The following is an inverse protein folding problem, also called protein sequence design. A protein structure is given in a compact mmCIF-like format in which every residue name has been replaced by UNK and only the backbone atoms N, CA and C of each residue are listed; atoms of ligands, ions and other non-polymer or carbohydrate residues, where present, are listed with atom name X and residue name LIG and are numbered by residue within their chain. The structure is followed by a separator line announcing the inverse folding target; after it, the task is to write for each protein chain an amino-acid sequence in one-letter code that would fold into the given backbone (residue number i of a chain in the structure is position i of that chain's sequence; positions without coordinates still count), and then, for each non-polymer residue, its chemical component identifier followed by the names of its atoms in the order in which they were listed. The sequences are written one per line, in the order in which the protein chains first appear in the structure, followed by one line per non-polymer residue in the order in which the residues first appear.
data_IF_985152511188
#
_entry.id   IF_985152511188
#
_cell.length_a   1.000
_cell.length_b   1.000
_cell.length_c   1.000
_cell.angle_alpha   90.00
_cell.angle_beta   90.00
_cell.angle_gamma   90.00
#
_symmetry.space_group_name_H-M   'P 1'
#
loop_
_entity.id
_entity.type
_entity.pdbx_description
1 polymer ?
#
# COMPACT_ATOMS: atom_id res chain seq x y z
N UNK A 1 31.02 -59.79 -56.76
CA UNK A 1 30.53 -59.67 -56.01
C UNK A 1 31.01 -58.94 -54.63
N UNK A 2 30.08 -58.31 -53.76
CA UNK A 2 30.78 -57.58 -52.52
C UNK A 2 30.11 -58.22 -51.17
N UNK A 3 30.46 -59.19 -50.83
CA UNK A 3 30.30 -59.97 -50.11
C UNK A 3 31.06 -59.73 -48.73
N UNK A 4 30.08 -60.08 -47.32
CA UNK A 4 30.54 -59.96 -46.40
C UNK A 4 30.67 -61.35 -45.48
N UNK A 5 31.66 -61.33 -44.70
CA UNK A 5 31.73 -62.87 -44.09
C UNK A 5 30.73 -63.65 -43.62
N UNK A 6 29.30 -63.30 -43.46
CA UNK A 6 27.90 -63.12 -42.84
C UNK A 6 27.40 -63.84 -44.57
N UNK A 7 27.95 -64.17 -45.52
CA UNK A 7 27.56 -64.24 -46.51
C UNK A 7 26.35 -63.34 -47.13
N UNK A 8 26.21 -62.45 -46.72
CA UNK A 8 25.49 -61.41 -46.97
C UNK A 8 25.77 -60.66 -48.36
N UNK A 9 25.38 -60.77 -49.73
CA UNK A 9 25.77 -60.07 -50.98
C UNK A 9 25.34 -58.51 -50.67
N UNK A 10 26.06 -57.87 -50.76
CA UNK A 10 25.75 -56.00 -50.01
C UNK A 10 25.28 -55.22 -51.99
N UNK A 11 26.01 -55.46 -52.82
CA UNK A 11 25.96 -55.53 -54.05
C UNK A 11 26.95 -55.58 -55.06
N UNK A 12 27.36 -55.42 -56.49
CA UNK A 12 27.96 -55.77 -57.49
C UNK A 12 29.28 -54.45 -57.70
N UNK A 13 30.64 -54.80 -57.91
CA UNK A 13 31.12 -53.88 -58.70
C UNK A 13 31.36 -54.42 -60.08
N UNK A 14 31.60 -53.74 -60.75
CA UNK A 14 31.60 -53.89 -62.80
C UNK A 14 33.06 -53.38 -62.73
N UNK A 15 33.95 -53.91 -63.08
CA UNK A 15 35.20 -53.14 -64.10
C UNK A 15 35.10 -53.13 -65.17
N UNK A 16 35.57 -52.40 -65.98
CA UNK A 16 35.81 -52.34 -67.63
C UNK A 16 37.50 -51.99 -67.59
N UNK A 17 38.01 -52.31 -68.17
CA UNK A 17 39.59 -51.98 -68.94
C UNK A 17 40.04 -52.61 -70.15
N UNK A 18 40.65 -51.82 -70.91
CA UNK A 18 41.31 -52.04 -72.17
C UNK A 18 42.23 -53.18 -72.34
N UNK A 19 43.24 -53.82 -71.38
CA UNK A 19 44.02 -54.72 -70.97
C UNK A 19 43.45 -55.92 -70.32
N UNK A 20 44.19 -56.98 -70.81
CA UNK A 20 43.62 -58.33 -69.76
C UNK A 20 44.06 -58.22 -68.64
N UNK A 21 43.12 -58.72 -67.71
CA UNK A 21 43.13 -59.08 -66.43
C UNK A 21 44.15 -59.85 -65.89
N UNK A 22 45.40 -59.00 -65.40
CA UNK A 22 46.61 -60.26 -64.56
C UNK A 22 45.97 -60.70 -62.97
N UNK A 23 46.51 -62.10 -63.05
CA UNK A 23 46.33 -62.44 -61.35
C UNK A 23 46.58 -61.84 -59.99
N UNK A 24 47.44 -60.79 -60.25
CA UNK A 24 47.51 -59.72 -59.48
C UNK A 24 47.00 -58.64 -59.26
N UNK A 25 46.25 -58.04 -60.37
CA UNK A 25 45.23 -57.01 -60.61
C UNK A 25 43.91 -57.95 -59.53
N UNK A 26 43.17 -59.15 -59.91
CA UNK A 26 42.03 -59.64 -59.14
C UNK A 26 41.90 -59.73 -57.93
N UNK A 27 43.41 -60.27 -57.43
CA UNK A 27 43.63 -60.63 -56.06
C UNK A 27 43.80 -59.15 -55.26
N UNK A 28 44.18 -57.94 -55.94
CA UNK A 28 43.87 -56.64 -55.38
C UNK A 28 42.14 -56.23 -55.38
N UNK A 29 41.72 -56.26 -56.26
CA UNK A 29 40.14 -55.93 -56.35
C UNK A 29 39.62 -57.11 -55.26
N UNK A 30 39.65 -58.37 -55.10
CA UNK A 30 38.74 -59.09 -54.23
C UNK A 30 39.57 -58.45 -52.82
N UNK A 31 40.42 -58.17 -52.61
CA UNK A 31 40.97 -57.42 -50.63
C UNK A 31 40.06 -55.98 -50.91
N UNK A 32 40.02 -55.33 -51.78
CA UNK A 32 39.80 -54.05 -51.98
C UNK A 32 37.83 -53.91 -51.59
N UNK A 33 37.14 -55.30 -51.94
CA UNK A 33 35.93 -55.57 -52.50
C UNK A 33 35.32 -55.76 -50.79
N UNK A 34 36.45 -56.24 -50.12
CA UNK A 34 36.08 -57.04 -48.95
C UNK A 34 36.26 -55.94 -47.67
N UNK A 35 37.24 -54.79 -47.87
CA UNK A 35 37.42 -53.65 -46.95
C UNK A 35 36.10 -52.93 -46.81
N UNK A 36 35.56 -52.60 -48.37
CA UNK A 36 34.59 -51.50 -48.71
C UNK A 36 33.26 -52.22 -48.15
N UNK A 37 32.98 -53.80 -48.60
CA UNK A 37 31.82 -54.85 -47.97
C UNK A 37 31.47 -54.14 -46.54
N UNK A 38 32.59 -54.35 -45.58
CA UNK A 38 33.03 -54.02 -44.26
C UNK A 38 32.86 -52.68 -43.97
N UNK A 39 33.42 -51.42 -44.90
CA UNK A 39 33.10 -50.27 -44.38
C UNK A 39 31.41 -50.07 -44.59
N UNK A 40 30.52 -50.53 -45.53
CA UNK A 40 29.41 -49.95 -45.78
C UNK A 40 28.36 -50.61 -44.61
N UNK A 41 28.20 -52.13 -44.55
CA UNK A 41 27.91 -52.54 -43.26
C UNK A 41 28.14 -51.76 -41.97
N UNK A 42 29.09 -51.00 -41.51
CA UNK A 42 29.33 -50.46 -40.43
C UNK A 42 28.81 -49.23 -40.58
N UNK A 43 28.83 -48.32 -41.70
CA UNK A 43 28.26 -47.22 -41.85
C UNK A 43 26.83 -47.37 -42.17
N UNK A 44 25.76 -48.28 -42.77
CA UNK A 44 24.37 -48.62 -42.82
C UNK A 44 24.00 -49.15 -41.30
N UNK A 45 24.33 -49.70 -40.49
CA UNK A 45 23.94 -50.18 -39.08
C UNK A 45 23.67 -48.58 -38.48
N UNK A 46 23.84 -47.32 -39.01
CA UNK A 46 23.82 -46.52 -38.07
C UNK A 46 22.14 -45.86 -38.15
N UNK A 47 21.58 -45.98 -39.67
CA UNK A 47 20.34 -45.44 -39.43
C UNK A 47 19.05 -45.99 -38.66
N UNK A 48 19.69 -47.40 -38.29
CA UNK A 48 18.24 -48.17 -37.86
C UNK A 48 17.60 -48.10 -36.02
N UNK A 49 18.61 -46.73 -35.44
CA UNK A 49 18.42 -46.32 -34.28
C UNK A 49 17.38 -45.65 -33.64
N UNK A 50 17.12 -45.05 -34.36
CA UNK A 50 16.42 -43.70 -34.34
C UNK A 50 14.69 -43.96 -34.23
N UNK A 51 14.28 -44.86 -35.61
CA UNK A 51 13.05 -45.57 -36.01
C UNK A 51 12.83 -46.61 -35.00
N UNK A 52 13.62 -47.16 -34.19
CA UNK A 52 12.99 -47.67 -33.16
C UNK A 52 12.66 -47.08 -31.70
N UNK A 53 13.00 -45.98 -31.31
CA UNK A 53 12.78 -45.38 -30.09
C UNK A 53 11.62 -44.78 -30.35
N UNK A 54 11.01 -44.49 -31.81
CA UNK A 54 9.55 -43.67 -31.67
C UNK A 54 8.44 -44.78 -31.73
N UNK A 55 8.44 -45.76 -31.87
CA UNK A 55 7.16 -47.01 -31.78
C UNK A 55 6.96 -47.53 -30.45
N UNK A 56 7.84 -47.25 -28.98
CA UNK A 56 6.56 -47.30 -27.99
C UNK A 56 5.13 -46.27 -28.15
N UNK A 57 3.99 -46.27 -27.68
CA UNK A 57 2.75 -45.85 -27.80
C UNK A 57 2.99 -45.21 -26.61
N UNK A 58 4.10 -45.37 -25.36
CA UNK A 58 3.84 -44.68 -24.00
C UNK A 58 4.85 -43.58 -24.07
N UNK A 59 5.31 -43.00 -25.64
CA UNK A 59 6.40 -41.92 -25.72
C UNK A 59 4.80 -40.46 -26.16
N UNK A 60 4.23 -41.03 -26.66
CA UNK A 60 3.01 -39.99 -26.98
C UNK A 60 2.25 -39.51 -25.83
N UNK A 61 2.37 -40.42 -24.65
CA UNK A 61 1.95 -40.00 -23.46
C UNK A 61 2.30 -38.77 -22.54
N UNK A 62 3.56 -38.60 -23.16
CA UNK A 62 4.55 -37.65 -22.55
C UNK A 62 3.98 -36.43 -22.99
N UNK A 63 4.02 -35.99 -24.59
CA UNK A 63 3.70 -34.57 -24.48
C UNK A 63 1.61 -34.56 -24.70
N UNK A 64 1.17 -35.58 -24.55
CA UNK A 64 -0.52 -35.37 -24.22
C UNK A 64 -0.41 -34.91 -22.79
N UNK A 65 0.27 -35.44 -21.70
CA UNK A 65 0.13 -34.96 -20.17
C UNK A 65 0.94 -33.49 -20.33
N UNK A 66 1.68 -33.33 -20.57
CA UNK A 66 2.47 -31.86 -20.94
C UNK A 66 1.56 -31.16 -21.12
N UNK A 67 1.17 -31.47 -22.32
CA UNK A 67 -0.64 -30.29 -22.71
C UNK A 67 -1.64 -30.10 -21.79
N UNK A 68 -1.61 -31.57 -21.21
CA UNK A 68 -3.52 -31.55 -20.17
C UNK A 68 -3.00 -30.75 -19.02
N UNK A 69 -1.65 -31.11 -18.88
CA UNK A 69 -0.70 -30.12 -17.42
C UNK A 69 -1.20 -28.59 -18.11
N UNK A 70 -0.35 -28.02 -19.19
CA UNK A 70 -1.08 -26.89 -19.34
C UNK A 70 -1.95 -25.93 -19.02
N UNK A 71 -2.72 -27.09 -19.87
CA UNK A 71 -4.18 -26.61 -20.19
C UNK A 71 -5.00 -26.75 -18.53
N UNK A 72 -4.15 -26.58 -17.29
CA UNK A 72 -5.05 -27.04 -15.81
C UNK A 72 -5.56 -25.49 -15.55
N UNK A 73 -6.60 -24.99 -15.45
CA UNK A 73 -6.73 -23.54 -14.72
C UNK A 73 -6.23 -23.36 -13.57
N UNK A 74 -5.02 -22.83 -13.34
CA UNK A 74 -4.80 -22.30 -12.01
C UNK A 74 -5.62 -21.14 -11.56
N UNK A 75 -5.77 -21.33 -9.89
CA UNK A 75 -6.70 -20.25 -9.98
C UNK A 75 -5.15 -18.97 -9.55
N UNK A 76 -5.45 -18.21 -10.09
CA UNK A 76 -4.06 -16.66 -9.76
C UNK A 76 -4.55 -15.93 -8.96
N UNK A 77 -4.40 -15.62 -7.71
CA UNK A 77 -5.26 -14.81 -6.69
C UNK A 77 -3.97 -13.20 -6.30
N UNK A 78 -4.52 -12.19 -6.61
CA UNK A 78 -3.77 -11.33 -6.59
C UNK A 78 -4.56 -10.63 -5.40
N UNK A 79 -3.42 -10.36 -3.92
CA UNK A 79 -4.14 -9.66 -3.37
C UNK A 79 -3.04 -8.64 -3.44
N UNK A 80 -4.37 -7.31 -3.55
CA UNK A 80 -4.57 -6.12 -3.70
C UNK A 80 -4.48 -5.70 -2.20
N UNK A 81 -3.51 -4.25 -1.95
CA UNK A 81 -3.38 -3.87 -0.73
C UNK A 81 -5.01 -2.54 -0.86
N UNK A 82 -6.39 -2.70 -0.40
CA UNK A 82 -7.26 -1.57 -0.46
C UNK A 82 -7.36 -0.58 0.17
N UNK A 83 -7.44 0.21 0.55
CA UNK A 83 -7.94 0.79 1.70
C UNK A 83 -9.03 2.02 1.32
N UNK A 84 -9.77 1.37 2.25
CA UNK A 84 -11.35 2.07 2.42
C UNK A 84 -11.39 3.60 2.58
N UNK A 85 -11.85 4.72 2.03
CA UNK A 85 -11.90 5.84 2.61
C UNK A 85 -13.15 6.50 2.09
N UNK A 86 -13.49 7.07 3.55
CA UNK A 86 -15.00 8.00 3.14
C UNK A 86 -15.02 8.78 2.18
N UNK A 87 -16.20 8.53 1.31
CA UNK A 87 -16.68 9.50 -0.06
C UNK A 87 -16.21 10.50 0.22
N UNK A 88 -16.58 11.14 1.02
CA UNK A 88 -16.75 12.58 1.48
C UNK A 88 -16.60 12.78 3.38
N UNK A 89 -15.43 12.84 3.54
CA UNK A 89 -15.02 12.82 5.26
C UNK A 89 -14.84 14.32 5.31
N UNK A 90 -15.74 14.56 6.46
CA UNK A 90 -15.85 16.03 7.47
C UNK A 90 -14.89 15.67 8.19
N UNK A 91 -13.92 16.96 8.10
CA UNK A 91 -12.68 16.76 9.00
C UNK A 91 -12.95 17.58 10.37
N UNK A 92 -12.87 17.35 11.61
CA UNK A 92 -13.18 17.63 12.61
C UNK A 92 -11.43 18.99 13.23
N UNK A 93 -11.76 19.79 12.67
CA UNK A 93 -10.50 20.59 12.87
C UNK A 93 -10.74 21.36 14.47
N UNK A 94 -9.15 21.56 15.35
CA UNK A 94 -8.95 21.69 16.41
C UNK A 94 -9.61 23.24 15.94
N UNK A 95 -10.21 24.17 17.41
CA UNK A 95 -11.02 25.64 17.00
C UNK A 95 -9.61 26.45 17.91
N UNK A 96 -9.26 25.92 18.61
CA UNK A 96 -8.10 26.33 19.25
C UNK A 96 -6.78 25.64 19.33
N UNK A 97 -5.76 26.03 19.90
CA UNK A 97 -4.57 25.54 20.33
C UNK A 97 -4.74 25.11 21.87
N UNK A 98 -4.31 23.92 21.55
CA UNK A 98 -4.12 22.77 23.15
C UNK A 98 -3.95 21.70 23.28
N UNK A 99 -3.90 21.47 24.50
CA UNK A 99 -3.39 19.67 24.65
C UNK A 99 -4.59 19.24 25.26
N UNK A 100 -5.03 17.73 24.11
CA UNK A 100 -5.78 16.81 24.67
C UNK A 100 -6.07 16.47 25.83
N UNK A 101 -7.20 16.88 26.68
CA UNK A 101 -7.23 15.96 27.71
C UNK A 101 -7.65 14.42 27.84
N UNK A 102 -8.77 14.88 26.86
CA UNK A 102 -9.60 13.39 26.99
C UNK A 102 -10.53 13.54 25.63
N UNK A 103 -10.41 12.24 24.73
CA UNK A 103 -11.62 11.48 24.00
C UNK A 103 -12.63 11.46 24.54
N UNK A 104 -13.97 11.42 24.62
CA UNK A 104 -15.45 10.76 24.79
C UNK A 104 -15.89 9.78 24.15
N UNK A 105 -15.59 9.91 22.84
CA UNK A 105 -16.26 9.12 21.88
C UNK A 105 -15.41 7.66 21.35
N UNK A 106 -15.92 6.61 21.30
CA UNK A 106 -15.25 5.29 21.11
C UNK A 106 -14.71 5.48 19.50
N UNK A 107 -13.75 4.72 18.97
CA UNK A 107 -13.52 5.00 17.48
C UNK A 107 -14.54 3.63 16.67
N UNK A 108 -14.73 4.51 15.45
CA UNK A 108 -16.16 3.87 14.87
C UNK A 108 -17.36 3.36 15.13
N UNK A 109 -17.48 4.81 16.52
CA UNK A 109 -18.76 5.18 16.98
C UNK A 109 -19.62 6.15 16.25
N UNK A 110 -20.82 6.27 16.00
CA UNK A 110 -21.79 6.45 15.24
C UNK A 110 -22.12 8.13 16.66
N UNK A 111 -22.51 9.18 16.05
CA UNK A 111 -22.12 10.36 16.63
C UNK A 111 -23.03 11.09 16.02
N UNK A 112 -24.28 11.74 16.63
CA UNK A 112 -25.28 13.12 15.99
C UNK A 112 -24.25 14.36 16.72
N UNK A 113 -24.73 15.38 15.70
CA UNK A 113 -24.50 16.52 15.60
C UNK A 113 -24.89 16.93 17.12
N UNK A 114 -23.60 17.87 17.46
CA UNK A 114 -23.40 18.50 18.97
C UNK A 114 -22.91 17.14 20.07
N UNK A 115 -22.95 16.35 19.67
CA UNK A 115 -22.16 15.01 20.33
C UNK A 115 -20.64 15.74 20.67
N UNK A 116 -20.24 16.03 21.74
CA UNK A 116 -18.82 16.37 22.20
C UNK A 116 -17.92 15.28 22.29
N UNK A 117 -17.30 15.03 21.16
CA UNK A 117 -16.09 14.56 20.66
C UNK A 117 -14.68 14.24 21.55
N UNK A 118 -14.36 15.55 21.66
CA UNK A 118 -13.00 15.37 22.76
C UNK A 118 -12.83 16.78 23.16
N UNK A 119 -12.11 16.50 24.33
CA UNK A 119 -12.22 17.62 25.32
C UNK A 119 -10.41 18.24 25.86
N UNK A 120 -10.17 19.53 25.93
CA UNK A 120 -9.00 20.21 26.02
C UNK A 120 -8.62 20.05 27.96
N UNK A 121 -7.52 20.59 27.89
CA UNK A 121 -7.03 20.92 29.16
C UNK A 121 -7.53 22.07 28.88
N UNK A 122 -8.80 21.99 30.31
CA UNK A 122 -9.02 23.48 30.30
C UNK A 122 -8.52 24.36 31.60
N UNK A 123 -7.29 24.06 32.76
CA UNK A 123 -6.87 24.60 33.99
C UNK A 123 -6.99 26.07 33.31
N UNK A 124 -6.26 26.68 31.98
CA UNK A 124 -5.50 27.66 31.83
C UNK A 124 -6.66 28.68 31.77
N UNK A 125 -7.78 28.30 30.83
CA UNK A 125 -8.95 28.84 30.21
C UNK A 125 -9.62 29.17 31.27
N UNK A 126 -10.03 28.22 32.18
CA UNK A 126 -10.64 28.50 33.30
C UNK A 126 -10.46 29.60 34.28
N UNK A 127 -8.95 29.56 34.49
CA UNK A 127 -8.27 30.60 35.57
C UNK A 127 -8.28 31.93 34.88
N UNK A 128 -7.86 32.45 33.61
CA UNK A 128 -8.27 33.18 32.87
C UNK A 128 -9.57 33.68 32.72
N UNK A 129 -10.40 33.09 32.89
CA UNK A 129 -12.06 32.94 33.35
C UNK A 129 -12.24 33.80 34.02
N UNK A 130 -12.12 33.21 34.93
CA UNK A 130 -11.95 33.83 36.84
C UNK A 130 -11.28 34.92 37.05
N UNK A 131 -10.41 35.12 36.89
CA UNK A 131 -9.36 36.35 36.40
C UNK A 131 -10.39 37.80 35.94
N UNK A 132 -10.62 37.46 34.92
CA UNK A 132 -11.22 38.12 33.97
C UNK A 132 -12.62 38.84 34.63
N UNK A 133 -13.47 37.86 35.16
CA UNK A 133 -14.40 37.60 36.09
C UNK A 133 -14.29 38.66 37.39
N UNK A 134 -13.07 38.37 37.94
CA UNK A 134 -12.77 39.29 39.31
C UNK A 134 -12.20 40.86 38.66
N UNK A 135 -11.49 41.24 37.69
CA UNK A 135 -11.29 42.40 36.51
C UNK A 135 -12.22 43.30 36.67
N UNK A 136 -13.33 42.81 36.35
CA UNK A 136 -14.32 43.77 35.41
C UNK A 136 -15.33 43.77 37.02
N UNK A 137 -15.58 42.61 37.93
CA UNK A 137 -16.06 43.12 39.32
C UNK A 137 -15.43 44.16 40.01
N UNK A 138 -14.20 44.56 39.84
CA UNK A 138 -13.06 45.65 40.96
C UNK A 138 -13.34 46.67 39.75
N UNK A 139 -13.32 47.07 38.24
CA UNK A 139 -13.84 48.04 37.52
C UNK A 139 -15.21 48.42 37.32
N UNK A 140 -15.75 47.97 38.04
CA UNK A 140 -16.96 48.14 38.07
C UNK A 140 -17.57 48.95 39.78
N UNK A 141 -16.61 48.30 40.51
CA UNK A 141 -16.48 48.90 41.76
C UNK A 141 -15.72 50.30 41.83
N UNK A 142 -14.69 50.67 40.91
CA UNK A 142 -14.15 51.48 40.57
C UNK A 142 -15.00 52.64 39.62
N UNK A 143 -15.91 52.39 38.92
CA UNK A 143 -16.72 53.06 38.26
C UNK A 143 -18.06 53.58 39.44
N UNK A 144 -18.65 52.43 40.33
CA UNK A 144 -19.44 53.35 41.10
C UNK A 144 -19.07 54.15 41.87
N UNK A 145 -17.50 53.91 42.64
CA UNK A 145 -17.00 55.19 43.11
C UNK A 145 -16.48 56.22 42.30
N UNK A 146 -16.63 56.34 41.42
CA UNK A 146 -16.12 57.37 40.40
C UNK A 146 -17.29 58.06 40.55
N UNK A 147 -18.38 57.84 40.20
CA UNK A 147 -19.74 58.49 39.81
C UNK A 147 -19.93 58.93 41.29
N UNK A 148 -20.20 58.49 42.39
CA UNK A 148 -20.07 58.98 43.61
C UNK A 148 -19.54 59.50 44.25
N UNK A 149 -17.98 60.03 43.87
CA UNK A 149 -17.16 60.90 43.69
C UNK A 149 -17.23 62.26 42.57
N UNK A 150 -17.92 62.00 41.74
CA UNK A 150 -18.33 62.63 41.19
C UNK A 150 -19.65 63.80 41.49
N UNK A 151 -20.03 63.64 42.33
CA UNK A 151 -21.37 64.24 42.73
C UNK A 151 -20.71 65.65 43.56
N UNK A 152 -19.70 65.59 44.23
CA UNK A 152 -18.86 66.64 45.01
C UNK A 152 -17.87 67.56 43.91
N UNK A 153 -17.35 67.14 42.82
CA UNK A 153 -16.05 67.32 42.31
C UNK A 153 -16.21 67.54 40.70
N UNK A 154 -16.39 68.59 40.11
CA UNK A 154 -16.36 68.66 38.91
C UNK A 154 -15.14 67.80 37.65
N UNK A 155 -14.02 67.79 38.33
CA UNK A 155 -12.51 67.55 38.35
C UNK A 155 -12.67 65.53 38.04
N UNK A 156 -13.28 65.13 39.03
CA UNK A 156 -13.93 63.84 39.16
C UNK A 156 -14.67 63.84 38.13
N UNK A 157 -15.86 64.23 38.22
CA UNK A 157 -16.58 63.70 37.02
C UNK A 157 -16.38 63.75 35.43
N UNK A 158 -15.00 63.90 35.25
CA UNK A 158 -14.60 63.90 34.02
C UNK A 158 -13.94 62.55 34.08
N UNK A 159 -13.48 61.49 34.98
CA UNK A 159 -12.70 60.65 35.27
C UNK A 159 -13.87 59.76 34.91
N UNK A 160 -15.30 59.89 35.00
CA UNK A 160 -16.44 59.15 35.27
C UNK A 160 -16.23 58.42 34.05
N UNK A 161 -16.80 58.72 32.27
CA UNK A 161 -17.13 58.39 30.85
C UNK A 161 -15.09 57.57 30.54
N UNK A 162 -14.07 57.73 31.42
CA UNK A 162 -12.80 56.71 31.50
C UNK A 162 -12.82 55.27 31.62
N UNK A 163 -13.87 55.43 33.20
CA UNK A 163 -14.03 54.24 33.87
C UNK A 163 -14.92 53.20 33.71
N UNK A 164 -16.27 53.98 32.75
CA UNK A 164 -16.90 53.52 32.07
C UNK A 164 -16.64 52.72 30.85
N UNK A 165 -15.47 53.03 29.81
CA UNK A 165 -15.01 52.40 29.48
C UNK A 165 -13.64 51.60 29.73
N UNK A 166 -13.53 51.82 30.79
CA UNK A 166 -12.47 50.72 31.53
C UNK A 166 -13.51 49.49 32.15
N UNK A 167 -14.44 49.40 32.19
CA UNK A 167 -15.48 48.71 32.67
C UNK A 167 -16.26 47.68 31.30
N UNK A 168 -16.42 48.45 29.82
CA UNK A 168 -16.60 48.07 28.57
C UNK A 168 -15.80 46.89 28.28
N UNK A 169 -14.05 47.63 28.36
CA UNK A 169 -13.31 47.03 27.89
C UNK A 169 -12.92 45.56 28.93
N UNK A 170 -13.09 45.67 30.27
CA UNK A 170 -13.08 44.54 31.18
C UNK A 170 -14.63 43.42 30.81
N UNK A 171 -14.98 43.92 30.26
CA UNK A 171 -16.66 43.02 29.95
C UNK A 171 -16.10 42.29 28.64
N UNK A 172 -15.67 42.95 27.30
CA UNK A 172 -15.03 42.30 26.52
C UNK A 172 -13.99 41.39 26.70
N UNK A 173 -13.19 41.69 27.44
CA UNK A 173 -12.25 40.70 27.83
C UNK A 173 -12.75 39.00 28.32
N UNK A 174 -14.02 39.61 29.87
CA UNK A 174 -14.27 38.20 30.35
C UNK A 174 -15.19 38.00 28.87
N UNK A 175 -15.93 38.31 27.97
CA UNK A 175 -16.30 37.78 26.69
C UNK A 175 -15.57 36.82 25.61
N UNK A 176 -14.30 37.55 25.85
CA UNK A 176 -13.11 36.72 25.21
C UNK A 176 -12.97 35.27 25.56
N UNK A 177 -12.81 35.44 26.94
CA UNK A 177 -12.55 34.07 27.89
C UNK A 177 -13.18 33.12 28.48
N UNK A 178 -14.70 33.79 28.07
CA UNK A 178 -15.62 33.13 28.00
C UNK A 178 -15.81 31.52 26.73
N UNK A 179 -15.60 32.52 25.05
CA UNK A 179 -15.48 32.36 24.06
C UNK A 179 -14.78 31.03 23.78
N UNK A 180 -13.37 31.39 24.48
CA UNK A 180 -12.34 30.26 24.59
C UNK A 180 -12.29 29.40 25.64
N UNK A 181 -13.17 29.43 26.70
CA UNK A 181 -13.65 28.33 27.79
C UNK A 181 -14.80 27.52 26.88
N UNK A 182 -15.47 28.02 26.13
CA UNK A 182 -16.81 27.85 25.53
C UNK A 182 -16.26 26.19 24.39
N UNK A 183 -15.16 26.88 23.35
CA UNK A 183 -14.53 26.12 22.68
C UNK A 183 -13.53 24.75 23.12
N UNK A 184 -13.77 24.67 24.57
CA UNK A 184 -12.76 23.42 25.00
C UNK A 184 -13.72 22.34 24.83
N UNK A 185 -14.59 22.25 24.44
CA UNK A 185 -15.32 20.90 24.00
C UNK A 185 -15.41 20.88 22.48
N UNK A 186 -15.03 20.14 21.98
CA UNK A 186 -15.00 19.80 20.87
C UNK A 186 -15.98 19.29 19.95
N UNK A 187 -17.62 19.44 19.65
CA UNK A 187 -18.54 19.13 19.04
C UNK A 187 -18.38 18.44 17.66
N UNK A 188 -19.51 17.16 17.04
CA UNK A 188 -19.37 17.11 15.71
C UNK A 188 -20.34 17.69 15.26
N UNK A 189 -20.16 18.54 13.92
CA UNK A 189 -20.66 19.27 13.04
C UNK A 189 -21.73 19.03 12.43
N UNK A 190 -21.91 17.06 12.39
CA UNK A 190 -22.80 16.51 11.32
C UNK A 190 -23.23 15.13 12.41
N UNK A 191 -24.10 14.27 12.11
CA UNK A 191 -24.33 13.00 12.32
C UNK A 191 -23.38 12.15 11.65
N UNK A 192 -22.73 11.28 12.17
CA UNK A 192 -21.90 10.44 11.07
C UNK A 192 -20.97 9.11 11.63
N UNK A 193 -20.27 8.60 11.24
CA UNK A 193 -19.59 7.58 11.96
C UNK A 193 -18.10 8.47 12.39
N UNK A 194 -17.60 8.53 13.41
CA UNK A 194 -16.61 8.93 14.31
C UNK A 194 -15.11 7.63 13.71
N UNK A 195 -14.60 8.26 12.37
CA UNK A 195 -13.27 7.63 12.04
C UNK A 195 -11.80 8.27 13.02
N UNK A 196 -11.18 7.83 14.05
CA UNK A 196 -9.53 8.00 14.13
C UNK A 196 -8.90 6.71 14.47
N UNK A 197 -7.56 6.74 14.68
CA UNK A 197 -6.86 5.50 15.15
C UNK A 197 -6.92 5.22 16.33
N UNK A 198 -5.98 5.30 17.46
CA UNK A 198 -6.43 5.02 18.93
C UNK A 198 -6.86 5.95 19.65
N UNK A 199 -7.32 6.18 20.61
CA UNK A 199 -7.68 7.01 21.89
C UNK A 199 -6.46 7.80 22.42
N UNK A 200 -5.63 6.86 22.96
CA UNK A 200 -4.03 6.81 23.68
C UNK A 200 -3.27 7.47 22.54
N UNK A 201 -3.62 7.71 21.48
CA UNK A 201 -2.64 8.54 20.46
C UNK A 201 -2.71 9.98 20.33
N UNK A 202 -3.96 10.11 20.90
CA UNK A 202 -4.59 11.73 20.75
C UNK A 202 -4.48 12.21 22.32
N UNK A 203 -4.54 11.88 23.44
CA UNK A 203 -4.62 12.30 24.85
C UNK A 203 -2.92 12.55 24.98
N UNK A 204 -2.61 13.86 25.32
CA UNK A 204 -1.75 14.83 25.66
C UNK A 204 -0.96 15.35 24.58
N UNK A 205 -1.65 14.68 23.36
CA UNK A 205 -1.44 15.44 22.39
C UNK A 205 -1.32 16.92 22.21
N UNK A 206 -0.51 17.58 21.57
CA UNK A 206 -0.62 18.77 21.42
C UNK A 206 -1.40 19.44 20.11
N UNK A 207 -2.27 19.87 19.73
CA UNK A 207 -2.95 20.24 18.46
C UNK A 207 -3.34 21.63 17.93
#
# INVERSE_FOLDING_TARGET
PLQHPDETVLGAWWFERDFPWQENDVAIVHRLAGSYAYAWKALSKKEQSWAKTIKKPTWWLVPVALIAALCLPIRISAVAPVKVMAKDPVVVSAPIDGVIADVLVHPNQNVQAGTALFRYEDTTLRNQFLVAGKQLTVARAEHSQSIQAGFGDPQRKAEVPLKEAEVDLRQTELQYAKEMLDQVEVIAPQAGLLLYSDKSDWIGRPV
#
